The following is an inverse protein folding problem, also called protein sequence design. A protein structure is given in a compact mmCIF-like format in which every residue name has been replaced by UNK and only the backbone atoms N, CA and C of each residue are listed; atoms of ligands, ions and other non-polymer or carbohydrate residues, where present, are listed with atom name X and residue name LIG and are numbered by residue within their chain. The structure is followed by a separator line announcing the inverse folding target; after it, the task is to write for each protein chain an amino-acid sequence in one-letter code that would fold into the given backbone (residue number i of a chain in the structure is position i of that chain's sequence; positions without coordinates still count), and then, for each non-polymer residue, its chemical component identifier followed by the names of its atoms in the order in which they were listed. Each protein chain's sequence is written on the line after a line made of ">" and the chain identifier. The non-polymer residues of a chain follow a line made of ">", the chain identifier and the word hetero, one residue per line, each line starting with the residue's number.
data_IF_570050757059
#
_entry.id   IF_570050757059
#
_cell.length_a   1.000
_cell.length_b   1.000
_cell.length_c   1.000
_cell.angle_alpha   90.00
_cell.angle_beta   90.00
_cell.angle_gamma   90.00
#
_symmetry.space_group_name_H-M   'P 1'
#
loop_
_entity.id
_entity.type
_entity.pdbx_description
1 polymer ?
#
# COMPACT_ATOMS: atom_id res chain seq x y z
N UNK A 1 -2.42 12.94 -14.01
CA UNK A 1 -3.25 11.70 -13.87
C UNK A 1 -2.60 10.52 -12.40
N UNK A 2 -1.43 10.38 -12.91
CA UNK A 2 -0.57 9.50 -12.36
C UNK A 2 -0.88 10.15 -10.61
N UNK A 3 -0.37 11.08 -10.38
CA UNK A 3 -0.06 12.26 -8.86
C UNK A 3 -1.39 11.86 -8.33
N UNK A 4 -2.75 11.86 -9.09
CA UNK A 4 -4.21 11.92 -8.80
C UNK A 4 -4.38 10.57 -8.28
N UNK A 5 -3.65 9.47 -8.93
CA UNK A 5 -3.53 7.69 -8.71
C UNK A 5 -3.16 7.97 -7.22
N UNK A 6 -2.04 8.49 -7.15
CA UNK A 6 -1.32 8.55 -5.97
C UNK A 6 -2.17 9.32 -4.77
N UNK A 7 -2.61 10.02 -4.63
CA UNK A 7 -3.77 10.81 -4.38
C UNK A 7 -4.89 9.58 -3.41
N UNK A 8 -5.59 9.09 -4.45
CA UNK A 8 -6.60 8.36 -4.50
C UNK A 8 -6.26 6.70 -3.55
N UNK A 9 -4.79 6.30 -4.10
CA UNK A 9 -3.90 5.26 -3.05
C UNK A 9 -3.99 6.42 -1.70
N UNK A 10 -3.58 7.09 -1.09
CA UNK A 10 -3.36 7.90 0.21
C UNK A 10 -4.33 7.79 0.73
N UNK A 11 -5.99 8.06 -0.05
CA UNK A 11 -6.76 8.41 0.42
C UNK A 11 -7.64 7.12 0.72
N UNK A 12 -7.68 5.88 0.23
CA UNK A 12 -7.71 4.58 0.63
C UNK A 12 -7.10 3.83 2.25
N UNK A 13 -5.53 4.21 2.03
CA UNK A 13 -4.56 4.00 2.87
C UNK A 13 -5.19 4.55 4.73
N UNK A 14 -5.70 6.08 4.43
CA UNK A 14 -6.32 6.57 5.24
C UNK A 14 -8.12 6.20 5.95
N UNK A 15 -8.32 5.36 4.84
CA UNK A 15 -9.72 4.91 5.14
C UNK A 15 -9.44 3.57 6.09
N UNK A 16 -8.22 3.05 4.99
CA UNK A 16 -7.99 1.26 5.83
C UNK A 16 -7.38 1.51 7.27
N UNK A 17 -6.62 2.90 7.93
CA UNK A 17 -6.07 3.07 9.18
C UNK A 17 -7.29 3.21 9.77
N UNK A 18 -8.54 4.18 9.22
CA UNK A 18 -9.36 4.76 10.60
C UNK A 18 -10.22 4.02 10.59
N UNK A 19 -10.62 2.87 9.81
CA UNK A 19 -11.44 1.74 9.98
C UNK A 19 -10.50 0.69 11.13
N UNK A 20 -9.11 0.57 11.05
CA UNK A 20 -8.58 -0.26 12.28
C UNK A 20 -8.95 0.25 13.23
N UNK A 21 -8.13 1.55 13.61
CA UNK A 21 -8.49 2.66 14.65
C UNK A 21 -9.45 2.46 15.40
N UNK A 22 -11.14 2.07 14.44
CA UNK A 22 -12.36 2.03 15.05
C UNK A 22 -12.30 0.92 15.61
N UNK A 23 -11.97 0.05 14.76
CA UNK A 23 -12.20 -1.55 15.42
C UNK A 23 -11.33 -1.97 16.23
N UNK A 24 -9.70 -1.64 16.88
CA UNK A 24 -8.99 -2.30 17.68
C UNK A 24 -8.45 -0.80 18.85
N UNK A 25 -8.69 -0.13 18.06
CA UNK A 25 -8.91 1.34 19.01
C UNK A 25 -7.90 2.30 18.80
N UNK A 26 -7.19 3.25 19.46
CA UNK A 26 -6.59 4.43 19.56
C UNK A 26 -5.25 4.08 19.82
N UNK A 27 -5.11 3.02 20.98
CA UNK A 27 -4.02 2.44 21.81
C UNK A 27 -2.63 2.06 20.66
N UNK A 28 -1.47 2.08 20.29
CA UNK A 28 -0.89 1.53 19.19
C UNK A 28 -0.91 -0.03 19.49
N UNK A 29 -0.51 -0.25 20.05
CA UNK A 29 -0.74 -1.62 20.48
C UNK A 29 -1.28 -3.11 20.58
N UNK A 30 -2.77 -1.92 19.83
CA UNK A 30 -4.16 -2.53 19.78
C UNK A 30 -4.59 -2.27 18.25
N UNK A 31 -4.06 -1.49 17.33
CA UNK A 31 -3.99 -0.84 16.36
C UNK A 31 -3.47 -1.76 15.44
N UNK A 32 -2.05 -2.62 16.29
CA UNK A 32 -1.39 -2.92 15.73
C UNK A 32 -1.92 -4.30 14.86
N UNK A 33 -2.93 -5.12 15.83
CA UNK A 33 -3.55 -6.30 15.94
C UNK A 33 -4.98 -6.14 14.39
N UNK A 34 -4.82 -5.07 14.04
CA UNK A 34 -5.51 -4.65 13.02
C UNK A 34 -4.80 -4.76 11.71
N UNK A 35 -3.76 -4.53 11.84
CA UNK A 35 -2.94 -4.64 10.25
C UNK A 35 -2.15 -6.14 10.17
N UNK A 36 -2.64 -7.05 11.17
CA UNK A 36 -2.25 -8.66 10.61
C UNK A 36 -2.94 -9.37 9.99
N UNK A 37 -2.85 -9.68 9.06
CA UNK A 37 -3.64 -10.38 7.78
C UNK A 37 -5.30 -9.62 7.45
N UNK A 38 -4.53 -8.40 7.47
CA UNK A 38 -5.69 -7.34 6.91
C UNK A 38 -5.58 -7.50 4.92
N UNK A 39 -7.00 -8.09 4.35
CA UNK A 39 -7.16 -8.17 3.15
C UNK A 39 -7.44 -6.53 2.35
N UNK A 40 -7.62 -5.80 2.74
CA UNK A 40 -7.65 -4.33 2.39
C UNK A 40 -6.53 -4.15 2.42
N UNK A 41 -5.01 -3.95 3.42
CA UNK A 41 -3.69 -3.64 2.88
C UNK A 41 -3.12 -4.38 1.84
N UNK A 42 -3.35 -5.79 2.01
CA UNK A 42 -2.84 -6.80 0.93
C UNK A 42 -3.45 -5.97 -0.60
N UNK A 43 -4.68 -6.30 -1.02
CA UNK A 43 -5.16 -5.17 -1.75
C UNK A 43 -4.51 -4.72 -2.33
N UNK A 44 -4.84 -3.04 -1.10
CA UNK A 44 -4.07 -1.67 -1.64
C UNK A 44 -2.50 -1.88 -1.98
N UNK A 45 -1.76 -2.86 -1.45
CA UNK A 45 -0.09 -2.97 -1.73
C UNK A 45 -0.26 -3.50 -3.22
N UNK A 46 -1.11 -5.05 -3.49
CA UNK A 46 -1.05 -5.16 -4.65
C UNK A 46 -1.41 -4.05 -6.21
N UNK A 47 -2.52 -3.62 -5.86
CA UNK A 47 -2.43 -2.26 -6.68
C UNK A 47 -1.06 -1.13 -6.57
N UNK A 48 -0.46 -0.99 -5.89
CA UNK A 48 0.14 0.00 -5.66
C UNK A 48 1.53 -0.80 -6.71
N UNK A 49 1.81 -1.96 -5.95
CA UNK A 49 2.95 -2.91 -6.50
C UNK A 49 2.60 -2.66 -8.48
N UNK A 50 1.59 -2.69 -8.87
CA UNK A 50 0.86 -3.13 -9.94
C UNK A 50 1.26 -1.54 -10.79
N UNK A 51 0.66 -0.62 -9.64
CA UNK A 51 0.88 0.82 -10.86
C UNK A 51 2.20 1.35 -10.42
N UNK A 52 3.13 0.82 -9.22
CA UNK A 52 4.41 1.63 -9.78
C UNK A 52 5.51 0.95 -10.77
N UNK A 53 5.10 -0.27 -10.85
CA UNK A 53 5.86 -1.68 -11.64
C UNK A 53 5.44 -0.88 -13.25
N UNK A 54 4.75 0.03 -13.46
CA UNK A 54 5.04 0.41 -14.74
C UNK A 54 5.37 1.97 -15.58
N UNK A 55 6.13 2.15 -14.58
CA UNK A 55 7.02 3.36 -14.39
C UNK A 55 8.05 2.68 -14.43
N UNK A 56 9.42 3.48 -15.46
CA UNK A 56 10.66 2.62 -15.52
C UNK A 56 11.15 3.48 -14.39
N UNK A 57 12.56 2.55 -13.96
CA UNK A 57 13.16 2.60 -13.20
C UNK A 57 14.49 3.87 -13.34
N UNK A 58 14.98 5.04 -12.83
CA UNK A 58 16.35 5.49 -13.36
C UNK A 58 17.51 4.33 -12.23
N UNK A 59 18.29 4.36 -13.04
CA UNK A 59 20.05 4.21 -12.73
C UNK A 59 20.05 2.54 -12.88
N UNK A 60 19.42 1.65 -13.12
CA UNK A 60 18.99 0.37 -13.50
C UNK A 60 18.00 -0.57 -14.52
N UNK A 61 18.16 -1.64 -15.23
CA UNK A 61 17.57 -1.68 -15.77
C UNK A 61 16.55 -2.76 -15.32
N UNK A 62 15.24 -2.86 -15.42
CA UNK A 62 14.51 -3.90 -14.81
C UNK A 62 14.69 -5.04 -15.32
N UNK A 63 15.16 -5.33 -16.29
CA UNK A 63 14.78 -6.24 -16.91
C UNK A 63 15.95 -7.12 -16.29
N UNK A 64 17.51 -7.02 -15.58
CA UNK A 64 18.90 -7.24 -15.00
C UNK A 64 18.03 -7.30 -13.64
N UNK A 65 17.29 -6.94 -13.10
CA UNK A 65 17.04 -7.29 -11.85
C UNK A 65 16.77 -8.56 -11.19
N UNK A 66 17.22 -8.67 -10.01
CA UNK A 66 17.29 -10.06 -9.18
C UNK A 66 16.21 -10.81 -8.57
N UNK A 67 15.19 -9.82 -8.70
CA UNK A 67 13.90 -10.14 -8.11
C UNK A 67 13.07 -9.44 -9.32
N UNK A 68 12.33 -10.03 -9.89
CA UNK A 68 11.45 -9.41 -10.54
C UNK A 68 9.37 -9.80 -10.39
N UNK A 69 8.94 -10.44 -9.23
CA UNK A 69 8.18 -10.47 -8.90
C UNK A 69 7.80 -9.79 -8.38
#
# INVERSE_FOLDING_TARGET
>A
KDFEQIGEFLHRAVTITLSIQKEYGKLLKDFNKGLVNNKDIEALKADVEKFSGSFDMPGFLMSEMKYKD
#
